data_IF_991860891412
#
_entry.id   IF_991860891412
#
_cell.length_a   1.000
_cell.length_b   1.000
_cell.length_c   1.000
_cell.angle_alpha   90.00
_cell.angle_beta   90.00
_cell.angle_gamma   90.00
#
_symmetry.space_group_name_H-M   'P 1'
#
loop_
_entity.id
_entity.type
_entity.pdbx_description
1 polymer ?
#
# COMPACT_ATOMS: atom_id res chain seq x y z
N UNK A 1 32.90 20.07 58.20
CA UNK A 1 31.47 20.83 57.87
C UNK A 1 30.84 20.29 56.49
N UNK A 2 29.77 20.19 56.00
CA UNK A 2 29.27 20.29 54.85
C UNK A 2 29.82 19.33 53.74
N UNK A 3 28.70 18.54 52.99
CA UNK A 3 27.50 18.57 52.67
C UNK A 3 27.44 16.76 51.87
N UNK A 4 26.66 16.06 51.86
CA UNK A 4 26.45 14.97 51.21
C UNK A 4 25.56 15.48 49.82
N UNK A 5 25.30 15.19 48.59
CA UNK A 5 24.66 15.44 47.83
C UNK A 5 24.33 14.36 46.66
N UNK A 6 23.50 13.46 47.29
CA UNK A 6 22.94 12.92 46.28
C UNK A 6 22.68 12.37 45.02
N UNK A 7 22.78 11.11 44.88
CA UNK A 7 22.26 10.01 43.31
C UNK A 7 20.95 10.74 42.82
N UNK A 8 20.68 11.30 41.58
CA UNK A 8 19.91 11.57 40.68
C UNK A 8 19.36 10.10 40.32
N UNK A 9 18.95 9.79 40.50
CA UNK A 9 17.73 8.41 39.61
C UNK A 9 17.05 9.58 39.12
N UNK A 10 16.67 9.12 37.39
CA UNK A 10 15.66 9.98 36.98
C UNK A 10 13.85 9.08 37.58
N UNK A 11 12.87 9.40 38.50
CA UNK A 11 11.98 8.66 38.43
C UNK A 11 11.42 9.13 37.29
N UNK A 12 10.76 7.90 36.55
CA UNK A 12 9.90 7.47 35.21
C UNK A 12 8.63 7.36 36.12
N UNK A 13 7.84 7.15 37.00
CA UNK A 13 6.29 7.16 36.89
C UNK A 13 5.83 7.60 36.14
N UNK A 14 6.27 6.20 34.92
CA UNK A 14 4.97 6.19 33.48
C UNK A 14 3.71 5.36 33.98
N UNK A 15 2.38 5.80 34.49
CA UNK A 15 1.24 5.36 33.90
C UNK A 15 1.59 4.22 32.72
N UNK A 16 1.22 3.36 32.60
CA UNK A 16 0.96 2.25 31.63
C UNK A 16 -0.55 3.48 30.90
N UNK A 17 -0.15 3.77 29.65
CA UNK A 17 -1.52 4.35 29.20
C UNK A 17 -2.89 3.58 29.25
N UNK A 18 -3.79 3.93 29.60
CA UNK A 18 -4.67 3.17 29.81
C UNK A 18 -5.15 3.25 28.43
N UNK A 19 -5.04 1.71 27.57
CA UNK A 19 -5.68 1.39 26.36
C UNK A 19 -7.37 1.42 26.42
N UNK A 20 -7.84 1.39 24.94
CA UNK A 20 -9.71 1.21 25.14
C UNK A 20 -9.47 0.67 24.05
N UNK A 21 -10.35 -0.36 23.56
CA UNK A 21 -10.36 -1.33 22.35
C UNK A 21 -11.56 -0.37 21.17
N UNK A 22 -10.62 0.30 20.05
CA UNK A 22 -11.70 1.10 18.89
C UNK A 22 -12.55 -0.38 18.63
N UNK A 23 -13.87 -0.44 18.40
CA UNK A 23 -14.29 -1.20 17.78
C UNK A 23 -14.89 -0.34 16.54
N UNK A 24 -14.39 -1.41 15.27
CA UNK A 24 -14.99 -0.98 13.86
C UNK A 24 -15.63 -1.89 13.02
N UNK A 25 -17.05 -1.83 12.83
CA UNK A 25 -17.93 -2.96 12.54
C UNK A 25 -18.60 -2.30 11.08
N UNK A 26 -18.74 -3.26 10.09
CA UNK A 26 -19.02 -3.58 8.57
C UNK A 26 -20.02 -4.62 8.73
N UNK A 27 -21.32 -4.51 8.65
CA UNK A 27 -22.07 -5.64 8.57
C UNK A 27 -22.09 -6.32 9.82
N UNK A 28 -21.97 -8.11 9.46
CA UNK A 28 -21.62 -8.64 10.87
C UNK A 28 -20.49 -9.02 10.95
N UNK A 29 -19.28 -7.83 10.27
CA UNK A 29 -17.86 -8.06 11.01
C UNK A 29 -17.30 -6.69 12.09
N UNK A 30 -16.87 -7.38 12.73
CA UNK A 30 -16.15 -6.58 13.91
C UNK A 30 -14.43 -6.66 14.21
N UNK A 31 -14.09 -5.93 14.07
CA UNK A 31 -12.43 -5.99 14.72
C UNK A 31 -12.28 -4.72 15.36
N UNK A 32 -11.20 -5.17 16.92
CA UNK A 32 -11.45 -4.64 18.01
C UNK A 32 -9.94 -4.08 17.97
N UNK A 33 -9.65 -2.76 18.14
CA UNK A 33 -7.99 -2.60 18.13
C UNK A 33 -7.67 -1.37 19.34
N UNK A 34 -6.66 -2.17 20.09
CA UNK A 34 -6.37 -1.38 21.37
C UNK A 34 -5.96 -0.09 20.77
N UNK A 35 -6.32 1.57 21.59
CA UNK A 35 -6.12 2.63 21.60
C UNK A 35 -5.91 3.54 22.56
N UNK A 36 -3.99 3.80 22.84
CA UNK A 36 -4.09 4.78 23.74
C UNK A 36 -4.71 6.37 23.96
N UNK A 37 -5.21 6.52 25.06
CA UNK A 37 -6.42 7.61 25.39
C UNK A 37 -5.83 8.58 24.94
N UNK A 38 -4.60 8.89 24.43
CA UNK A 38 -4.10 10.30 23.90
C UNK A 38 -4.68 10.68 22.43
N UNK A 39 -4.81 8.89 21.57
CA UNK A 39 -5.32 8.96 20.21
C UNK A 39 -6.96 8.87 20.46
N UNK A 40 -7.44 8.48 21.45
CA UNK A 40 -8.95 7.87 21.02
C UNK A 40 -9.88 8.97 20.50
N UNK A 41 -9.76 10.60 20.62
CA UNK A 41 -10.72 11.91 19.88
C UNK A 41 -10.44 11.07 18.45
N UNK A 42 -9.11 11.19 17.85
CA UNK A 42 -8.64 11.10 16.59
C UNK A 42 -9.18 9.61 15.89
N UNK A 43 -9.09 8.28 17.02
CA UNK A 43 -9.51 7.41 16.70
C UNK A 43 -10.86 7.24 16.82
N UNK A 44 -11.90 8.11 17.43
CA UNK A 44 -13.40 8.11 16.99
C UNK A 44 -13.60 8.79 16.00
N UNK A 45 -13.39 10.21 15.70
CA UNK A 45 -13.26 10.66 14.24
C UNK A 45 -13.38 10.24 13.13
N UNK A 46 -12.25 8.93 13.02
CA UNK A 46 -11.79 8.14 11.92
C UNK A 46 -12.90 6.92 11.81
N UNK A 47 -13.35 7.09 12.99
CA UNK A 47 -14.13 5.36 12.90
C UNK A 47 -15.87 5.89 12.17
N UNK A 48 -16.42 6.80 12.71
CA UNK A 48 -17.26 7.82 12.52
C UNK A 48 -17.20 8.01 11.28
N UNK A 49 -16.23 8.50 10.56
CA UNK A 49 -15.82 9.13 9.06
C UNK A 49 -16.23 8.25 8.36
N UNK A 50 -15.04 6.98 8.06
CA UNK A 50 -15.05 5.45 8.05
C UNK A 50 -16.52 4.73 7.84
N UNK A 51 -17.61 4.77 8.98
CA UNK A 51 -18.69 4.50 8.73
C UNK A 51 -19.96 5.15 8.17
N UNK A 52 -19.52 6.25 7.56
CA UNK A 52 -20.28 7.45 6.49
C UNK A 52 -19.78 7.32 4.95
N UNK A 53 -18.33 6.43 5.45
CA UNK A 53 -17.84 6.53 3.54
C UNK A 53 -18.42 5.94 2.45
N UNK A 54 -18.52 6.03 1.44
CA UNK A 54 -18.98 5.15 0.66
C UNK A 54 -18.59 4.06 -0.04
N UNK A 55 -17.33 3.71 0.76
CA UNK A 55 -16.73 2.73 0.58
C UNK A 55 -17.40 1.71 1.22
N UNK A 56 -18.05 1.57 2.40
CA UNK A 56 -18.78 0.78 3.19
C UNK A 56 -20.22 0.59 2.47
N UNK A 57 -20.43 1.70 1.59
CA UNK A 57 -21.73 1.04 0.76
C UNK A 57 -21.62 0.01 -0.28
N UNK A 58 -20.17 0.12 -0.85
CA UNK A 58 -20.06 -0.77 -1.81
C UNK A 58 -19.34 -2.41 -1.49
N UNK A 59 -19.14 -2.37 -0.30
CA UNK A 59 -18.39 -3.28 0.09
C UNK A 59 -19.84 -4.88 0.28
N UNK A 60 -18.84 -5.97 -0.07
CA UNK A 60 -19.56 -7.59 -0.19
C UNK A 60 -19.32 -8.08 1.73
N UNK A 61 -20.28 -7.64 2.18
CA UNK A 61 -20.38 -7.97 3.63
C UNK A 61 -20.42 -9.49 4.27
N UNK A 62 -20.88 -10.21 2.89
CA UNK A 62 -21.27 -11.76 3.39
C UNK A 62 -19.54 -12.19 3.57
N UNK A 63 -18.81 -11.98 2.81
CA UNK A 63 -17.45 -12.47 1.98
C UNK A 63 -16.37 -11.92 3.44
N UNK A 64 -16.82 -10.93 3.36
CA UNK A 64 -15.35 -9.89 4.45
C UNK A 64 -15.00 -9.91 5.52
N UNK A 65 -13.34 -10.55 5.13
CA UNK A 65 -12.80 -10.86 6.54
C UNK A 65 -12.62 -10.14 7.35
N UNK A 66 -11.79 -10.38 8.88
CA UNK A 66 -11.57 -9.46 9.66
C UNK A 66 -10.37 -8.85 9.16
N UNK A 67 -9.40 -9.59 8.03
CA UNK A 67 -8.05 -9.02 7.88
C UNK A 67 -8.65 -7.44 7.02
N UNK A 68 -9.53 -8.24 5.56
CA UNK A 68 -10.09 -7.12 4.96
C UNK A 68 -10.18 -6.08 5.58
N UNK A 69 -11.49 -5.88 6.31
CA UNK A 69 -11.86 -4.89 7.26
C UNK A 69 -10.71 -4.23 8.30
N UNK A 70 -9.76 -5.16 8.68
CA UNK A 70 -8.67 -3.87 8.88
C UNK A 70 -8.16 -3.33 8.21
N UNK A 71 -7.72 -4.11 7.20
CA UNK A 71 -6.76 -3.36 5.58
C UNK A 71 -7.93 -2.14 5.07
N UNK A 72 -9.53 -2.41 4.89
CA UNK A 72 -10.22 -1.34 4.34
C UNK A 72 -10.06 -0.22 5.66
N UNK A 73 -10.34 -0.36 6.32
CA UNK A 73 -10.09 1.00 8.05
C UNK A 73 -8.49 1.33 7.64
N UNK A 74 -7.38 0.55 7.68
CA UNK A 74 -6.02 1.00 7.64
C UNK A 74 -6.21 2.10 6.19
N UNK A 75 -6.04 1.53 5.22
CA UNK A 75 -6.54 2.27 3.87
C UNK A 75 -6.97 3.42 4.37
N UNK A 76 -7.83 3.84 4.35
CA UNK A 76 -8.97 5.08 4.82
C UNK A 76 -8.36 6.01 5.55
N UNK A 77 -8.15 5.39 6.93
CA UNK A 77 -6.86 6.29 7.73
C UNK A 77 -5.90 7.08 7.00
N UNK A 78 -5.37 6.46 6.32
CA UNK A 78 -3.94 6.59 5.58
C UNK A 78 -4.27 7.94 4.60
N UNK A 79 -5.36 7.43 3.84
CA UNK A 79 -6.12 8.26 2.80
C UNK A 79 -6.57 9.53 3.39
N UNK A 80 -6.78 9.66 4.71
CA UNK A 80 -7.59 11.15 4.99
C UNK A 80 -6.31 11.39 5.83
N UNK A 81 -5.79 10.66 6.06
CA UNK A 81 -4.31 11.49 6.96
C UNK A 81 -3.12 12.28 6.06
N UNK A 82 -3.29 11.69 4.62
CA UNK A 82 -2.38 11.88 3.70
C UNK A 82 -3.31 13.28 2.53
N UNK A 83 -4.27 13.12 2.52
CA UNK A 83 -5.42 14.00 1.69
C UNK A 83 -5.31 15.45 2.54
N UNK A 84 -5.22 15.70 3.88
CA UNK A 84 -5.19 16.98 4.38
C UNK A 84 -3.90 17.00 5.17
N UNK A 85 -2.74 16.30 5.31
CA UNK A 85 -1.65 16.54 6.07
C UNK A 85 -2.10 16.60 7.48
N UNK A 86 -2.80 16.04 8.13
CA UNK A 86 -3.30 15.81 9.73
C UNK A 86 -2.63 15.05 10.04
N UNK A 87 -1.49 15.64 10.08
CA UNK A 87 -0.05 15.15 11.71
C UNK A 87 -1.06 14.27 12.77
N UNK A 88 -1.99 14.26 13.21
CA UNK A 88 -2.65 13.87 14.71
C UNK A 88 -3.36 12.54 14.24
N UNK A 89 -3.30 12.42 12.62
CA UNK A 89 -3.90 11.13 12.38
C UNK A 89 -2.88 10.07 12.33
N UNK A 90 -1.72 10.53 11.93
CA UNK A 90 -0.79 8.88 11.14
C UNK A 90 -0.71 8.30 12.49
N UNK A 91 -0.16 8.55 14.26
CA UNK A 91 -0.33 7.81 15.22
C UNK A 91 -1.29 6.59 15.27
N UNK A 92 -2.86 7.19 14.44
CA UNK A 92 -3.56 6.19 14.75
C UNK A 92 -3.32 5.03 13.08
N UNK A 93 -2.55 5.43 12.53
CA UNK A 93 -2.35 5.57 10.98
C UNK A 93 -0.98 3.88 11.66
N UNK A 94 -0.08 4.29 11.97
CA UNK A 94 1.03 3.43 13.07
C UNK A 94 0.07 2.14 13.88
N UNK A 95 -0.77 2.85 14.65
CA UNK A 95 -1.30 1.60 15.62
C UNK A 95 -2.14 0.32 14.87
N UNK A 96 -2.94 0.99 13.97
CA UNK A 96 -3.65 0.11 12.89
C UNK A 96 -2.39 -0.70 11.91
N UNK A 97 -1.78 -0.21 11.54
CA UNK A 97 -0.69 -1.03 10.82
C UNK A 97 0.17 -2.01 11.91
N UNK A 98 0.50 -1.49 12.94
CA UNK A 98 0.89 -2.61 13.73
C UNK A 98 -0.30 -3.94 13.91
N UNK A 99 -1.42 -3.53 14.44
CA UNK A 99 -2.23 -4.36 14.87
C UNK A 99 -2.38 -5.10 13.63
N UNK A 100 -2.67 -4.87 12.34
CA UNK A 100 -2.50 -5.47 10.92
C UNK A 100 -1.09 -6.59 11.42
N UNK A 101 -0.15 -6.01 10.89
CA UNK A 101 1.28 -6.96 11.36
C UNK A 101 1.48 -7.91 12.46
N UNK A 102 0.81 -7.84 13.31
CA UNK A 102 0.74 -8.65 14.25
C UNK A 102 -0.17 -9.74 14.45
N UNK A 103 -1.50 -9.27 13.93
CA UNK A 103 -2.56 -10.28 14.58
C UNK A 103 -2.74 -10.95 13.02
N UNK A 104 -2.42 -10.51 12.11
CA UNK A 104 -2.41 -11.03 10.77
C UNK A 104 -1.11 -11.40 9.88
N UNK A 105 -0.20 -10.97 9.63
CA UNK A 105 0.83 -11.25 9.17
C UNK A 105 1.88 -12.05 10.09
N UNK A 106 2.11 -12.02 11.10
CA UNK A 106 2.93 -12.64 12.07
C UNK A 106 4.33 -12.58 12.08
N UNK A 107 4.47 -11.51 11.79
CA UNK A 107 5.95 -11.15 11.33
C UNK A 107 6.75 -11.47 9.57
N UNK A 108 5.84 -12.27 9.10
CA UNK A 108 5.64 -12.22 8.00
C UNK A 108 5.59 -11.77 6.64
N UNK A 109 5.79 -11.60 5.38
CA UNK A 109 6.02 -10.88 4.55
C UNK A 109 4.34 -10.57 3.89
N UNK A 110 4.22 -9.66 3.67
CA UNK A 110 2.84 -9.51 3.90
C UNK A 110 2.02 -10.72 2.19
N UNK A 111 2.78 -10.86 1.41
CA UNK A 111 2.49 -12.04 0.33
C UNK A 111 2.33 -12.85 0.92
N UNK A 112 3.48 -13.93 1.16
CA UNK A 112 3.32 -15.30 1.83
C UNK A 112 2.48 -15.31 2.92
N UNK A 113 1.60 -14.02 3.70
CA UNK A 113 0.69 -13.98 4.73
C UNK A 113 -0.55 -14.41 3.84
N UNK A 114 -0.84 -13.85 3.19
CA UNK A 114 -2.11 -13.81 2.72
C UNK A 114 -2.36 -14.61 1.02
N UNK A 115 -1.36 -15.60 1.12
CA UNK A 115 -1.24 -16.30 -0.52
C UNK A 115 -2.57 -17.40 -0.50
N UNK A 116 -3.15 -17.57 1.37
CA UNK A 116 -4.37 -18.05 0.98
C UNK A 116 -5.71 -17.76 1.16
N UNK A 117 -6.04 -16.22 0.96
CA UNK A 117 -6.72 -15.56 0.73
C UNK A 117 -7.16 -15.25 -0.85
N UNK A 118 -8.36 -15.07 -1.14
CA UNK A 118 -9.21 -14.68 -2.70
C UNK A 118 -8.45 -13.81 -3.39
N UNK A 119 -7.74 -14.04 -4.24
CA UNK A 119 -7.42 -12.61 -5.01
C UNK A 119 -7.45 -11.15 -4.33
N UNK A 120 -9.08 -10.92 -4.82
CA UNK A 120 -9.13 -9.57 -4.07
C UNK A 120 -9.29 -9.09 -3.06
N UNK A 121 -9.42 -10.04 -1.79
CA UNK A 121 -9.23 -9.71 -0.70
C UNK A 121 -7.76 -9.83 -0.05
N UNK A 122 -6.84 -10.27 -1.45
CA UNK A 122 -5.61 -10.71 -1.04
C UNK A 122 -4.68 -9.03 -1.43
N UNK A 123 -5.29 -8.76 -2.70
CA UNK A 123 -5.30 -7.10 -3.41
C UNK A 123 -5.59 -6.25 -2.40
N UNK A 124 -6.66 -6.28 -1.98
CA UNK A 124 -6.99 -5.36 -0.74
C UNK A 124 -5.72 -4.62 0.14
N UNK A 125 -5.65 -6.60 0.80
CA UNK A 125 -4.51 -6.46 1.99
C UNK A 125 -2.86 -5.55 1.51
N UNK A 126 -2.32 -6.22 0.63
CA UNK A 126 -1.17 -5.97 -0.07
C UNK A 126 -1.35 -4.30 -0.28
N UNK A 127 -2.50 -3.92 -0.72
CA UNK A 127 -2.94 -2.51 -1.37
C UNK A 127 -2.51 -1.76 -0.03
N UNK A 128 -3.51 -1.80 1.11
CA UNK A 128 -3.55 -0.85 2.55
C UNK A 128 -1.92 -0.83 2.90
N UNK A 129 -1.79 -1.54 3.14
CA UNK A 129 -0.08 -2.45 3.85
C UNK A 129 0.65 -1.40 3.14
N UNK A 130 0.86 -1.56 2.15
CA UNK A 130 2.08 -0.44 1.06
C UNK A 130 1.06 0.77 0.79
N UNK A 131 0.45 1.03 0.45
CA UNK A 131 -0.34 2.31 1.42
C UNK A 131 0.24 2.56 2.30
N UNK A 132 -0.26 2.28 3.72
CA UNK A 132 0.00 2.43 5.26
C UNK A 132 1.68 2.70 4.85
N UNK A 133 2.28 1.93 4.59
CA UNK A 133 4.09 1.58 4.80
C UNK A 133 4.46 3.10 4.07
N UNK A 134 4.02 3.33 3.01
CA UNK A 134 4.89 4.76 2.02
C UNK A 134 4.69 5.84 3.05
N UNK A 135 2.99 5.55 3.21
CA UNK A 135 2.81 7.16 4.17
C UNK A 135 3.79 7.47 5.12
N UNK A 136 3.63 6.30 6.59
CA UNK A 136 4.08 6.50 7.23
C UNK A 136 5.71 6.50 6.98
N UNK A 137 6.39 6.19 6.02
CA UNK A 137 7.86 6.13 6.03
C UNK A 137 8.47 7.62 5.69
N UNK A 138 7.31 8.81 4.61
CA UNK A 138 7.63 10.21 4.59
C UNK A 138 7.30 10.77 5.93
N UNK A 139 6.56 10.23 7.21
CA UNK A 139 6.87 11.23 8.32
C UNK A 139 7.96 10.60 9.22
N UNK A 140 9.13 11.89 9.27
CA UNK A 140 9.98 11.68 10.26
C UNK A 140 10.18 11.14 11.44
N UNK A 141 8.98 11.00 11.75
CA UNK A 141 8.61 11.01 13.49
C UNK A 141 8.82 9.33 13.74
N UNK A 142 8.30 9.10 13.03
CA UNK A 142 8.54 6.96 13.31
C UNK A 142 9.50 6.06 12.80
N UNK A 143 10.27 5.90 13.53
CA UNK A 143 11.32 4.21 13.40
C UNK A 143 10.44 3.33 13.33
N UNK A 144 10.66 3.21 11.78
CA UNK A 144 10.40 1.98 10.54
C UNK A 144 11.18 0.91 10.89
N UNK A 145 12.18 0.76 11.49
CA UNK A 145 13.13 -0.04 11.11
C UNK A 145 12.77 -1.62 11.52
N UNK A 146 12.38 -1.70 12.75
CA UNK A 146 11.40 -2.52 13.64
C UNK A 146 10.57 -3.34 12.54
N UNK A 147 10.02 -2.70 12.05
CA UNK A 147 9.00 -3.36 10.59
C UNK A 147 9.38 -3.90 9.40
N UNK A 148 10.87 -4.08 9.47
CA UNK A 148 11.37 -4.47 8.40
C UNK A 148 10.95 -5.99 8.34
N UNK A 149 10.40 -6.73 7.29
CA UNK A 149 10.23 -8.08 7.02
C UNK A 149 11.53 -8.93 7.11
N UNK A 150 11.31 -10.43 8.09
CA UNK A 150 12.58 -11.42 7.58
C UNK A 150 13.12 -11.63 6.35
N UNK A 151 14.28 -11.50 6.25
CA UNK A 151 15.18 -11.70 4.92
C UNK A 151 14.00 -12.97 4.52
N UNK A 152 13.93 -13.43 2.97
CA UNK A 152 13.35 -14.18 2.41
C UNK A 152 14.00 -15.29 2.30
N UNK A 153 13.54 -16.79 2.38
CA UNK A 153 14.34 -17.56 2.41
C UNK A 153 14.97 -17.98 1.08
N UNK A 154 14.53 -17.70 -0.13
CA UNK A 154 15.23 -18.07 -1.14
C UNK A 154 16.47 -16.62 -1.53
N UNK A 155 16.60 -15.95 -1.01
CA UNK A 155 17.45 -15.00 -1.39
C UNK A 155 18.64 -15.59 0.44
N UNK A 156 18.44 -15.77 1.36
CA UNK A 156 18.83 -15.97 2.04
C UNK A 156 19.88 -17.55 1.22
N UNK A 157 19.39 -18.68 0.66
CA UNK A 157 19.48 -19.51 0.12
C UNK A 157 20.45 -19.19 -0.65
N UNK A 158 20.46 -18.48 -2.11
CA UNK A 158 21.41 -17.68 -2.99
C UNK A 158 22.20 -17.02 -2.08
N UNK A 159 22.60 -16.41 -0.74
CA UNK A 159 23.31 -15.52 -0.56
C UNK A 159 24.18 -16.65 0.35
N UNK A 160 23.26 -18.29 1.12
CA UNK A 160 24.67 -19.64 1.32
C UNK A 160 24.84 -20.04 0.47
N UNK A 161 24.80 -20.18 -1.07
CA UNK A 161 24.99 -20.52 -2.25
C UNK A 161 24.93 -22.19 -2.40
N UNK A 162 23.48 -22.30 -1.73
CA UNK A 162 22.12 -23.23 -1.58
C UNK A 162 21.45 -23.17 -3.14
N UNK A 163 21.29 -21.98 -3.26
CA UNK A 163 20.30 -21.90 -4.60
C UNK A 163 21.05 -20.87 -5.56
N UNK A 164 20.66 -20.82 -6.65
CA UNK A 164 21.05 -19.40 -7.79
C UNK A 164 19.93 -19.05 -8.40
N UNK A 165 20.19 -17.72 -8.33
CA UNK A 165 18.97 -16.77 -8.91
C UNK A 165 19.65 -16.29 -10.13
N UNK A 166 18.81 -16.40 -11.39
CA UNK A 166 18.13 -15.63 -12.50
C UNK A 166 17.01 -14.73 -13.09
N UNK A 167 17.52 -14.23 -13.22
CA UNK A 167 15.94 -13.77 -13.98
C UNK A 167 16.11 -13.15 -15.64
N UNK A 168 14.40 -13.54 -16.17
CA UNK A 168 13.89 -13.67 -17.18
C UNK A 168 12.44 -12.64 -17.34
N UNK A 169 12.98 -11.80 -18.51
CA UNK A 169 11.94 -10.83 -18.65
C UNK A 169 11.23 -11.37 -20.02
N UNK A 170 10.02 -11.58 -19.62
CA UNK A 170 8.83 -11.84 -20.82
C UNK A 170 9.07 -11.09 -22.34
N UNK A 171 8.10 -10.87 -23.06
CA UNK A 171 7.97 -10.15 -24.05
C UNK A 171 6.49 -10.13 -24.67
N UNK A 172 6.71 -9.68 -25.94
CA UNK A 172 5.14 -9.74 -27.16
C UNK A 172 4.79 -10.79 -27.19
N UNK A 173 3.09 -10.83 -27.45
CA UNK A 173 2.83 -12.49 -27.96
C UNK A 173 2.29 -13.33 -26.83
N UNK A 174 2.33 -12.89 -25.82
CA UNK A 174 1.95 -14.22 -24.08
C UNK A 174 0.52 -13.55 -24.07
N UNK A 175 0.55 -12.62 -23.76
CA UNK A 175 -0.67 -12.13 -23.17
C UNK A 175 -1.31 -11.22 -23.98
N UNK A 176 -2.83 -11.00 -24.72
CA UNK A 176 -3.14 -10.09 -25.31
C UNK A 176 -3.91 -8.88 -24.25
N UNK A 177 -3.81 -9.15 -22.66
CA UNK A 177 -4.54 -8.63 -21.93
C UNK A 177 -3.62 -8.08 -20.98
N UNK A 178 -2.58 -7.88 -21.71
CA UNK A 178 -0.70 -6.81 -20.65
C UNK A 178 -1.47 -5.98 -20.06
N UNK A 179 -2.38 -4.81 -20.60
CA UNK A 179 -2.61 -3.73 -20.04
C UNK A 179 -3.25 -4.01 -19.10
N UNK A 180 -4.37 -4.98 -19.17
CA UNK A 180 -4.77 -4.95 -17.57
C UNK A 180 -4.45 -5.48 -16.42
N UNK A 181 -3.38 -6.38 -17.22
CA UNK A 181 -2.34 -6.78 -15.70
C UNK A 181 -1.57 -5.91 -15.17
N UNK A 182 -1.38 -4.64 -15.93
CA UNK A 182 -0.45 -3.39 -15.95
C UNK A 182 -1.49 -2.26 -14.91
N UNK A 183 -2.66 -2.46 -15.28
CA UNK A 183 -3.69 -1.84 -14.06
C UNK A 183 -3.66 -2.32 -13.18
N UNK A 184 -3.96 -3.66 -12.66
CA UNK A 184 -3.83 -4.55 -11.71
C UNK A 184 -2.28 -3.72 -10.95
N UNK A 185 -1.36 -4.26 -11.38
CA UNK A 185 0.12 -4.09 -10.84
C UNK A 185 -0.20 -2.19 -10.03
N UNK A 186 -0.39 -1.71 -11.21
CA UNK A 186 -0.72 0.16 -10.83
C UNK A 186 -1.11 0.12 -9.41
N UNK A 187 -3.02 -0.42 -9.62
CA UNK A 187 -3.80 -0.29 -8.50
C UNK A 187 -2.85 -0.65 -7.12
N UNK A 188 -2.82 -2.07 -7.32
CA UNK A 188 -2.25 -2.49 -5.62
C UNK A 188 -0.65 -1.62 -5.30
N UNK A 189 0.11 -1.19 -6.29
CA UNK A 189 1.09 -0.69 -5.71
C UNK A 189 1.14 0.60 -6.15
N UNK A 190 0.38 1.38 -6.37
CA UNK A 190 0.33 3.03 -6.78
C UNK A 190 1.25 3.54 -5.59
N UNK A 191 0.91 3.44 -4.02
CA UNK A 191 2.29 4.01 -3.49
C UNK A 191 3.64 4.09 -3.63
N UNK A 192 4.02 3.11 -4.06
CA UNK A 192 5.64 2.27 -4.61
C UNK A 192 5.64 2.77 -6.11
N UNK A 193 5.07 2.61 -7.11
CA UNK A 193 5.65 2.98 -8.21
C UNK A 193 4.46 4.00 -8.96
N UNK A 194 3.94 4.54 -8.58
CA UNK A 194 3.21 6.08 -9.41
C UNK A 194 4.86 7.05 -9.64
N UNK A 195 5.63 6.69 -9.30
CA UNK A 195 6.53 8.38 -9.38
C UNK A 195 7.32 7.27 -10.36
N UNK A 196 7.84 6.30 -10.85
CA UNK A 196 8.43 5.64 -11.66
C UNK A 196 7.08 5.45 -13.17
N UNK A 197 6.05 5.38 -12.73
CA UNK A 197 5.20 4.88 -13.76
C UNK A 197 4.69 6.58 -14.79
N UNK A 198 4.94 7.53 -14.02
CA UNK A 198 4.82 8.56 -14.21
C UNK A 198 5.11 8.82 -15.10
N UNK A 199 6.99 9.50 -14.19
CA UNK A 199 8.32 9.75 -14.92
C UNK A 199 8.45 8.82 -16.81
N UNK A 200 8.22 7.69 -16.70
CA UNK A 200 8.59 6.76 -17.67
C UNK A 200 7.03 7.13 -18.99
N UNK A 201 5.87 7.24 -18.37
CA UNK A 201 5.16 7.88 -18.97
C UNK A 201 5.10 9.12 -19.69
N UNK A 202 5.76 10.09 -18.77
CA UNK A 202 5.65 11.24 -19.69
C UNK A 202 6.65 11.24 -20.53
N UNK A 203 7.98 10.24 -20.64
CA UNK A 203 8.98 10.09 -21.51
C UNK A 203 8.34 9.69 -22.50
N UNK A 204 7.74 8.54 -22.67
CA UNK A 204 7.26 7.73 -23.30
C UNK A 204 6.25 8.31 -24.11
N UNK A 205 5.66 9.29 -23.87
CA UNK A 205 4.70 9.89 -24.62
C UNK A 205 5.33 11.12 -25.22
N UNK A 206 6.39 11.97 -24.66
CA UNK A 206 7.27 12.93 -25.32
C UNK A 206 7.91 12.67 -26.99
N UNK A 207 8.59 11.16 -26.47
CA UNK A 207 8.96 10.74 -27.54
C UNK A 207 8.19 10.19 -28.54
N UNK A 208 6.90 9.90 -28.59
CA UNK A 208 5.94 9.23 -28.84
C UNK A 208 5.07 10.32 -30.27
N UNK A 209 5.12 12.06 -29.54
CA UNK A 209 5.13 13.15 -30.34
C UNK A 209 6.31 13.95 -30.72
N UNK A 210 7.23 13.29 -31.06
CA UNK A 210 8.30 13.72 -31.72
C UNK A 210 8.20 13.91 -32.88
N UNK A 211 9.32 14.59 -33.92
CA UNK A 211 9.37 14.32 -35.11
C UNK A 211 9.37 13.27 -36.00
N UNK A 212 10.37 12.35 -35.18
CA UNK A 212 10.15 10.76 -35.72
C UNK A 212 9.05 10.00 -34.94
N UNK A 213 8.37 10.39 -33.80
CA UNK A 213 7.85 9.33 -33.33
C UNK A 213 6.43 9.78 -33.95
N UNK A 214 5.87 10.67 -34.66
CA UNK A 214 4.66 10.75 -35.50
C UNK A 214 4.76 10.23 -36.84
N UNK A 215 5.70 9.84 -36.89
CA UNK A 215 5.72 9.11 -38.22
C UNK A 215 5.19 7.80 -38.12
N UNK A 216 5.54 7.12 -36.44
CA UNK A 216 5.50 5.93 -36.72
C UNK A 216 3.97 5.50 -35.45
N UNK A 217 3.32 6.71 -34.73
CA UNK A 217 2.46 7.19 -33.68
C UNK A 217 1.38 7.38 -34.54
N UNK A 218 -0.08 7.01 -34.50
CA UNK A 218 -0.56 8.00 -34.89
C UNK A 218 -1.43 8.66 -34.40
N UNK A 219 -1.28 8.27 -32.44
CA UNK A 219 -2.05 9.02 -31.42
C UNK A 219 -0.75 9.31 -30.27
N UNK A 220 -0.66 9.98 -29.62
CA UNK A 220 0.47 9.72 -28.05
C UNK A 220 0.32 8.60 -27.69
N UNK A 221 1.15 8.53 -27.05
CA UNK A 221 0.99 7.32 -26.49
C UNK A 221 0.94 8.11 -24.76
N UNK A 222 -0.47 8.24 -24.22
CA UNK A 222 -0.02 8.71 -22.81
C UNK A 222 -0.89 7.69 -21.84
N UNK A 223 -0.49 6.62 -21.66
CA UNK A 223 0.01 5.55 -20.63
C UNK A 223 -0.93 6.23 -19.40
N UNK A 224 -0.21 7.22 -18.84
CA UNK A 224 -1.17 7.94 -17.54
C UNK A 224 -2.10 7.97 -17.71
N UNK A 225 -2.60 8.92 -18.59
CA UNK A 225 -4.32 9.21 -19.33
C UNK A 225 -5.24 7.79 -19.43
N UNK A 226 -4.60 7.07 -19.75
CA UNK A 226 -5.30 5.56 -20.06
C UNK A 226 -5.61 4.98 -18.72
N UNK A 227 -4.31 4.88 -17.71
CA UNK A 227 -4.33 4.54 -16.52
C UNK A 227 -5.57 5.13 -15.85
N UNK A 228 -5.59 6.37 -15.85
CA UNK A 228 -6.58 7.99 -15.08
C UNK A 228 -7.60 7.38 -15.44
N UNK A 229 -7.75 7.11 -16.69
CA UNK A 229 -9.33 7.16 -17.61
C UNK A 229 -9.60 6.68 -18.67
N UNK A 230 -10.27 4.99 -18.13
CA UNK A 230 -10.52 4.07 -18.72
C UNK A 230 -10.90 4.09 -19.87
N UNK A 231 -11.98 5.15 -19.68
CA UNK A 231 -12.61 5.97 -21.00
C UNK A 231 -12.04 6.30 -22.02
N UNK A 232 -10.55 6.19 -22.52
CA UNK A 232 -9.62 7.05 -23.18
C UNK A 232 -8.69 6.07 -23.35
N UNK A 233 -8.70 4.97 -23.10
CA UNK A 233 -8.30 3.02 -23.60
C UNK A 233 -8.30 3.22 -24.59
N UNK A 234 -7.14 3.27 -25.70
CA UNK A 234 -6.70 2.59 -26.87
C UNK A 234 -7.88 1.22 -27.27
N UNK A 235 -8.17 1.21 -28.39
CA UNK A 235 -8.88 -0.21 -28.59
C UNK A 235 -7.49 -1.56 -28.81
N UNK A 236 -8.78 -2.82 -28.55
CA UNK A 236 -7.38 -3.83 -28.59
C UNK A 236 -6.27 -3.87 -29.63
N UNK A 237 -6.91 -3.59 -30.90
CA UNK A 237 -5.74 -3.51 -32.19
C UNK A 237 -4.98 -2.65 -31.99
N UNK A 238 -4.91 -1.86 -31.51
CA UNK A 238 -4.30 -0.39 -30.76
C UNK A 238 -3.24 -0.79 -30.26
N UNK A 239 -3.64 -1.65 -28.82
CA UNK A 239 -2.75 -1.76 -27.56
C UNK A 239 -1.72 -2.83 -28.78
N UNK A 240 -2.16 -3.97 -28.77
CA UNK A 240 -1.45 -4.77 -29.02
C UNK A 240 -0.54 -4.58 -30.74
N UNK A 241 -0.51 -3.56 -30.96
CA UNK A 241 0.63 -3.08 -32.21
C UNK A 241 1.96 -2.72 -31.22
N UNK A 242 2.96 -3.58 -31.81
CA UNK A 242 4.06 -3.37 -31.70
C UNK A 242 4.75 -2.15 -31.12
N UNK A 243 4.89 -1.52 -31.45
CA UNK A 243 5.44 0.27 -31.31
C UNK A 243 4.19 0.34 -30.08
N UNK A 244 3.27 0.19 -30.21
CA UNK A 244 2.81 0.56 -28.58
C UNK A 244 2.77 -0.46 -27.42
N UNK A 245 2.74 -1.96 -27.39
CA UNK A 245 2.91 -3.04 -26.60
C UNK A 245 3.85 -2.90 -25.82
N UNK A 246 5.15 -2.56 -27.07
CA UNK A 246 6.60 -2.80 -26.99
C UNK A 246 7.31 -1.53 -25.55
N UNK A 247 6.71 -0.67 -25.45
CA UNK A 247 7.24 0.20 -24.39
C UNK A 247 6.26 0.05 -23.26
N UNK A 248 4.90 -0.11 -23.04
CA UNK A 248 4.34 -0.66 -22.50
C UNK A 248 4.66 -2.03 -21.32
N UNK A 249 4.89 -2.95 -22.57
CA UNK A 249 5.49 -4.38 -21.45
C UNK A 249 6.75 -4.27 -21.03
N UNK A 250 7.48 -3.21 -21.41
CA UNK A 250 8.75 -3.05 -20.77
C UNK A 250 8.62 -2.01 -19.33
N UNK A 251 7.31 -1.42 -19.44
CA UNK A 251 7.23 -0.43 -18.30
C UNK A 251 6.34 -1.36 -16.88
#
# INVERSE_FOLDING_TARGET
>A
MSFSSRSRQPSFYGLTPSQRPLHVRVGKKEISILISNDHWGSAEQLREEFNQSSLIESLNTEDLTKIELTAHFLKFITERADQDDIQSFYPLVLIVFEHLRERYLKKNDVHAATRGLPTEARNVVIRAYFTALASLNRETEFDLSQYQNSPSALFTAAKNNKASLFAVFGGQGANEDYFNEFVEVYSVYESIIAPYVEAMSQIIRDLSVSEFGKSVHPKPLDILGWLKNPESLPDSQYLIWGPVSLPVIGL
#
